data_IF_566704639435
#
_entry.id   IF_566704639435
#
_cell.length_a   1.000
_cell.length_b   1.000
_cell.length_c   1.000
_cell.angle_alpha   90.00
_cell.angle_beta   90.00
_cell.angle_gamma   90.00
#
_symmetry.space_group_name_H-M   'P 1'
#
loop_
_entity.id
_entity.type
_entity.pdbx_description
1 polymer ?
#
# COMPACT_ATOMS: atom_id res chain seq x y z
N UNK A 1 -12.12 11.56 -12.76
CA UNK A 1 -11.73 12.18 -11.69
C UNK A 1 -11.24 11.52 -10.28
N UNK A 2 -12.09 10.58 -9.81
CA UNK A 2 -12.46 9.75 -8.33
C UNK A 2 -10.80 8.54 -8.82
N UNK A 3 -10.40 8.11 -9.89
CA UNK A 3 -10.12 7.03 -10.13
C UNK A 3 -8.46 6.90 -9.09
N UNK A 4 -7.98 7.94 -9.45
CA UNK A 4 -6.41 7.88 -8.57
C UNK A 4 -6.40 8.38 -6.97
N UNK A 5 -8.20 8.56 -6.44
CA UNK A 5 -7.94 8.60 -4.73
C UNK A 5 -8.49 7.49 -4.89
N UNK A 6 -9.48 6.56 -5.35
CA UNK A 6 -9.20 5.24 -5.03
C UNK A 6 -8.78 3.84 -5.50
N UNK A 7 -7.20 4.47 -6.03
CA UNK A 7 -5.72 3.53 -6.70
C UNK A 7 -5.10 4.10 -5.38
N UNK A 8 -4.87 5.01 -4.33
CA UNK A 8 -4.39 5.59 -3.31
C UNK A 8 -4.73 4.72 -2.04
N UNK A 9 -5.76 4.76 -1.71
CA UNK A 9 -6.67 4.73 -0.64
C UNK A 9 -6.34 2.78 -0.96
N UNK A 10 -6.55 2.04 -1.83
CA UNK A 10 -6.21 0.65 -2.17
C UNK A 10 -4.86 0.27 -1.90
N UNK A 11 -3.90 1.01 -2.42
CA UNK A 11 -2.46 1.16 -2.70
C UNK A 11 -2.07 1.09 -0.54
N UNK A 12 -2.56 2.44 -0.11
CA UNK A 12 -2.71 2.00 1.15
C UNK A 12 -2.95 1.45 2.25
N UNK A 13 -4.02 0.50 1.63
CA UNK A 13 -4.44 -0.62 2.36
C UNK A 13 -4.00 -2.10 2.02
N UNK A 14 -3.64 -2.46 0.69
CA UNK A 14 -3.04 -3.51 0.11
C UNK A 14 -1.93 -3.79 0.93
N UNK A 15 -1.09 -3.42 1.36
CA UNK A 15 0.04 -4.06 2.55
C UNK A 15 -0.31 -4.91 3.74
N UNK A 16 -1.20 -4.44 4.45
CA UNK A 16 -1.88 -4.65 5.66
C UNK A 16 -2.58 -6.30 5.11
N UNK A 17 -3.09 -6.45 3.79
CA UNK A 17 -3.85 -7.33 2.96
C UNK A 17 -2.43 -8.35 2.56
N UNK A 18 -1.79 -8.03 1.87
CA UNK A 18 -0.72 -8.70 1.98
C UNK A 18 0.47 -9.20 2.71
N UNK A 19 0.91 -7.90 3.54
CA UNK A 19 2.02 -8.34 4.56
C UNK A 19 1.69 -7.93 5.80
N UNK A 20 0.14 -8.21 6.29
CA UNK A 20 -0.18 -7.66 7.65
C UNK A 20 0.47 -8.24 8.54
N UNK A 21 0.93 -9.94 8.42
CA UNK A 21 1.65 -10.34 9.43
C UNK A 21 3.31 -10.09 9.60
N UNK A 22 4.16 -9.67 8.33
CA UNK A 22 5.23 -8.91 8.50
C UNK A 22 4.89 -7.92 9.02
N UNK A 23 4.27 -6.76 8.79
CA UNK A 23 3.70 -5.44 9.37
C UNK A 23 3.72 -5.94 11.03
N UNK A 24 2.36 -7.00 11.30
CA UNK A 24 2.41 -7.18 12.64
C UNK A 24 3.62 -7.68 13.67
N UNK A 25 4.37 -8.41 12.68
CA UNK A 25 5.73 -8.65 13.36
C UNK A 25 6.60 -7.20 13.50
N UNK A 26 6.86 -6.46 12.67
CA UNK A 26 7.59 -5.62 12.60
C UNK A 26 7.37 -4.26 14.25
N UNK A 27 6.16 -4.22 14.57
CA UNK A 27 5.08 -3.73 15.51
C UNK A 27 5.62 -4.71 16.50
N UNK A 28 5.58 -6.18 16.84
CA UNK A 28 5.92 -6.65 17.81
C UNK A 28 7.47 -6.55 18.18
N UNK A 29 8.22 -6.61 17.39
CA UNK A 29 9.86 -6.26 17.30
C UNK A 29 10.28 -5.13 17.62
N UNK A 30 9.77 -4.22 16.49
CA UNK A 30 10.65 -3.22 16.33
C UNK A 30 9.84 -1.72 16.78
N UNK A 31 8.95 -1.99 17.80
CA UNK A 31 8.01 -1.51 18.48
C UNK A 31 6.74 -0.32 17.14
N UNK A 32 6.57 0.91 17.52
CA UNK A 32 5.54 1.71 16.74
C UNK A 32 6.11 1.90 15.57
N UNK A 33 7.09 2.80 15.88
CA UNK A 33 8.03 3.27 14.67
C UNK A 33 9.16 2.19 13.60
N UNK A 34 9.14 0.99 14.10
CA UNK A 34 9.60 -0.23 13.65
C UNK A 34 8.41 -0.30 12.28
N UNK A 35 7.20 -0.62 12.79
CA UNK A 35 6.05 -1.35 12.35
C UNK A 35 5.42 -0.24 11.26
N UNK A 36 5.55 1.03 11.44
CA UNK A 36 5.06 2.11 10.90
C UNK A 36 6.32 2.11 9.66
N UNK A 37 7.37 2.61 9.57
CA UNK A 37 8.09 2.48 9.00
C UNK A 37 8.54 1.03 7.69
N UNK A 38 8.49 0.07 8.35
CA UNK A 38 7.99 -1.50 7.46
C UNK A 38 6.49 -0.97 6.82
N UNK A 39 5.32 -0.84 7.11
CA UNK A 39 4.02 -0.38 6.72
C UNK A 39 4.64 0.58 5.86
N UNK A 40 4.93 1.99 5.93
CA UNK A 40 5.28 3.20 5.10
C UNK A 40 6.11 2.37 3.89
N UNK A 41 7.17 1.86 3.97
CA UNK A 41 7.95 1.12 3.22
C UNK A 41 7.15 0.17 2.01
N UNK A 42 6.70 -0.21 2.22
CA UNK A 42 5.80 -1.17 1.78
C UNK A 42 4.71 -0.42 0.74
N UNK A 43 3.79 0.90 1.37
CA UNK A 43 2.86 1.31 0.60
C UNK A 43 3.79 2.59 -0.34
N UNK A 44 5.35 3.01 -0.18
CA UNK A 44 6.10 3.68 -1.52
C UNK A 44 6.31 2.60 -2.74
N UNK A 45 5.75 1.29 -2.85
CA UNK A 45 5.62 0.52 -3.81
C UNK A 45 4.69 0.21 -4.17
N UNK A 46 3.61 -0.33 -3.29
CA UNK A 46 2.22 -0.72 -3.96
C UNK A 46 1.14 0.75 -4.03
N UNK A 47 1.36 1.47 -3.53
CA UNK A 47 0.69 2.64 -4.20
C UNK A 47 0.80 2.91 -5.89
N UNK A 48 2.53 3.30 -6.12
CA UNK A 48 2.56 4.03 -7.70
C UNK A 48 1.85 2.20 -8.56
N UNK A 49 2.27 1.30 -7.87
CA UNK A 49 1.83 -0.32 -8.53
C UNK A 49 0.19 0.42 -8.90
N UNK A 50 -0.44 0.25 -7.92
CA UNK A 50 -2.29 0.36 -7.75
C UNK A 50 -2.63 1.98 -9.41
N UNK A 51 -1.73 2.62 -8.70
CA UNK A 51 -1.83 3.89 -9.79
C UNK A 51 -1.57 3.41 -11.09
N UNK A 52 -0.43 3.19 -11.04
CA UNK A 52 -0.15 2.66 -12.65
C UNK A 52 -1.48 1.85 -13.44
N UNK A 53 -1.72 0.94 -12.80
CA UNK A 53 -2.40 -0.38 -13.25
C UNK A 53 -3.93 -0.09 -13.64
N UNK A 54 -4.40 1.13 -12.77
CA UNK A 54 -5.66 2.05 -12.62
C UNK A 54 -5.59 2.88 -13.85
N UNK A 55 -4.36 3.28 -13.85
CA UNK A 55 -3.88 4.25 -14.95
C UNK A 55 -4.65 3.47 -16.91
N UNK A 56 -3.43 2.31 -16.52
CA UNK A 56 -3.92 1.48 -17.51
C UNK A 56 -4.83 1.31 -18.04
N UNK A 57 -6.01 0.54 -16.75
CA UNK A 57 -7.49 0.40 -17.26
C UNK A 57 -8.12 1.71 -17.35
N UNK A 58 -7.67 2.82 -17.03
CA UNK A 58 -8.39 3.67 -18.04
C UNK A 58 -8.19 4.22 -19.21
N UNK A 59 -7.19 3.50 -19.78
CA UNK A 59 -6.85 3.42 -21.67
C UNK A 59 -7.37 2.20 -22.26
N UNK A 60 -7.55 1.46 -21.56
CA UNK A 60 -8.60 0.35 -22.54
C UNK A 60 -9.75 0.92 -22.39
N UNK A 61 -10.53 1.48 -21.50
CA UNK A 61 -12.10 1.55 -21.39
C UNK A 61 -12.48 3.32 -22.06
#
# INVERSE_FOLDING_TARGET
MAWYWIAIALGVLAPWLIMGQSIRIAFEERGAVGGLGTWFGACVLTVPILLFLSWIGTLIF
#
